data_IF_436426947851
#
_entry.id   IF_436426947851
#
_cell.length_a   1.000
_cell.length_b   1.000
_cell.length_c   1.000
_cell.angle_alpha   90.00
_cell.angle_beta   90.00
_cell.angle_gamma   90.00
#
_symmetry.space_group_name_H-M   'P 1'
#
loop_
_entity.id
_entity.type
_entity.pdbx_description
1 polymer ?
#
# COMPACT_ATOMS: atom_id res chain seq x y z
N UNK A 1 -3.17 2.35 41.99
CA UNK A 1 -2.03 3.11 41.27
C UNK A 1 -1.23 1.91 40.69
N UNK A 2 -2.16 1.62 39.12
CA UNK A 2 -1.56 0.14 38.52
C UNK A 2 -0.23 0.91 37.93
N UNK A 3 0.86 -0.36 37.68
CA UNK A 3 2.12 -0.20 37.11
C UNK A 3 1.83 0.16 35.50
N UNK A 4 2.50 1.42 35.20
CA UNK A 4 2.47 1.61 33.67
C UNK A 4 3.55 0.54 33.29
N UNK A 5 3.60 -0.22 32.43
CA UNK A 5 4.57 -1.36 31.77
C UNK A 5 5.08 -0.45 30.92
N UNK A 6 6.55 -0.30 31.29
CA UNK A 6 7.45 0.23 29.95
C UNK A 6 7.22 -0.54 28.93
N UNK A 7 6.94 -0.12 28.14
CA UNK A 7 6.90 -0.46 26.46
C UNK A 7 8.34 -0.77 25.71
N UNK A 8 8.94 -1.48 26.25
CA UNK A 8 10.72 -1.67 25.79
C UNK A 8 10.81 -1.31 24.50
N UNK A 9 11.05 -0.23 23.83
CA UNK A 9 11.16 -0.11 22.14
C UNK A 9 12.28 -0.77 21.39
N UNK A 10 11.70 -2.14 20.88
CA UNK A 10 12.85 -2.75 20.13
C UNK A 10 13.25 -2.13 18.96
N UNK A 11 14.66 -2.08 18.59
CA UNK A 11 15.29 -1.66 17.16
C UNK A 11 15.46 -3.36 16.77
N UNK A 12 15.37 -3.24 15.40
CA UNK A 12 15.14 -4.89 14.46
C UNK A 12 15.98 -4.07 13.74
N UNK A 13 16.93 -4.89 12.65
CA UNK A 13 17.56 -4.41 11.56
C UNK A 13 16.98 -5.06 10.50
N UNK A 14 16.72 -3.99 9.58
CA UNK A 14 15.79 -3.73 7.76
C UNK A 14 16.01 -4.95 7.45
N UNK A 15 17.28 -5.67 7.21
CA UNK A 15 17.96 -6.68 6.49
C UNK A 15 16.88 -8.26 7.42
N UNK A 16 17.23 -8.27 8.76
CA UNK A 16 16.76 -9.29 9.24
C UNK A 16 15.31 -8.98 9.01
N UNK A 17 14.36 -8.19 9.25
CA UNK A 17 13.21 -8.28 9.34
C UNK A 17 12.71 -8.00 7.81
N UNK A 18 13.27 -8.24 6.62
CA UNK A 18 12.67 -8.38 5.94
C UNK A 18 12.80 -9.76 5.11
N UNK A 19 13.92 -10.15 5.95
CA UNK A 19 14.26 -11.64 5.87
C UNK A 19 12.94 -12.85 6.53
N UNK A 20 13.04 -12.23 7.90
CA UNK A 20 12.27 -12.82 8.27
C UNK A 20 10.56 -12.89 7.97
N UNK A 21 10.19 -11.75 7.41
CA UNK A 21 9.10 -11.47 6.60
C UNK A 21 8.97 -12.67 5.38
N UNK A 22 9.97 -12.39 4.66
CA UNK A 22 10.03 -13.28 3.41
C UNK A 22 9.39 -14.78 3.64
N UNK A 23 10.13 -15.19 4.97
CA UNK A 23 10.02 -16.48 5.03
C UNK A 23 8.89 -16.50 5.79
N UNK A 24 8.03 -15.81 6.45
CA UNK A 24 6.45 -15.58 6.98
C UNK A 24 5.59 -15.99 5.73
N UNK A 25 5.63 -15.22 4.49
CA UNK A 25 4.71 -15.30 3.43
C UNK A 25 5.61 -16.54 2.64
N UNK A 26 6.32 -16.98 2.48
CA UNK A 26 6.45 -18.40 1.37
C UNK A 26 6.08 -19.58 2.26
N UNK A 27 6.43 -19.37 3.60
CA UNK A 27 5.52 -20.52 4.56
C UNK A 27 3.59 -20.43 4.04
N UNK A 28 3.59 -19.06 3.54
CA UNK A 28 2.23 -18.88 3.19
C UNK A 28 1.94 -19.23 2.08
N UNK A 29 3.15 -19.76 1.45
CA UNK A 29 2.51 -20.33 -0.22
C UNK A 29 2.88 -19.17 -1.84
N UNK A 30 3.56 -17.95 -1.01
CA UNK A 30 3.91 -17.00 -1.83
C UNK A 30 5.26 -17.21 -2.29
N UNK A 31 5.29 -17.06 -3.58
CA UNK A 31 6.79 -17.23 -4.37
C UNK A 31 7.58 -16.51 -4.45
N UNK A 32 8.88 -16.65 -4.01
CA UNK A 32 9.89 -15.84 -3.60
C UNK A 32 9.68 -14.33 -3.86
N UNK A 33 9.94 -14.05 -5.11
CA UNK A 33 9.74 -12.55 -5.65
C UNK A 33 8.79 -12.23 -5.08
N UNK A 34 7.52 -12.42 -4.39
CA UNK A 34 6.35 -12.09 -4.13
C UNK A 34 6.72 -11.76 -2.72
N UNK A 35 6.63 -12.90 -1.91
CA UNK A 35 7.01 -12.74 -0.25
C UNK A 35 8.39 -11.67 -0.03
N UNK A 36 9.41 -11.44 -1.06
CA UNK A 36 10.36 -10.59 -0.93
C UNK A 36 9.64 -8.97 -1.11
N UNK A 37 8.85 -9.10 -1.84
CA UNK A 37 8.30 -7.69 -2.84
C UNK A 37 7.55 -7.05 -1.34
N UNK A 38 6.44 -8.10 -0.48
CA UNK A 38 5.83 -7.88 0.09
C UNK A 38 6.39 -7.28 1.46
N UNK A 39 7.80 -8.12 1.69
CA UNK A 39 8.42 -7.78 2.87
C UNK A 39 9.23 -6.43 2.71
N UNK A 40 9.96 -6.19 2.18
CA UNK A 40 10.53 -4.76 1.59
C UNK A 40 9.46 -3.81 1.69
N UNK A 41 8.12 -3.66 0.75
CA UNK A 41 7.26 -3.08 1.04
C UNK A 41 6.98 -2.19 2.22
N UNK A 42 6.59 -3.08 2.99
CA UNK A 42 6.08 -3.22 4.70
C UNK A 42 7.39 -2.25 5.26
N UNK A 43 8.45 -3.20 5.40
CA UNK A 43 10.04 -2.47 5.86
C UNK A 43 9.96 -0.72 5.43
N UNK A 44 10.18 -0.86 4.29
CA UNK A 44 10.30 0.83 3.61
C UNK A 44 9.06 1.32 4.09
N UNK A 45 7.59 1.03 4.78
CA UNK A 45 6.73 2.25 5.28
C UNK A 45 7.39 1.88 6.55
N UNK A 46 8.05 1.08 7.13
CA UNK A 46 8.05 2.18 8.39
C UNK A 46 9.56 2.66 8.31
N UNK A 47 10.44 2.63 7.79
CA UNK A 47 11.53 3.18 8.10
C UNK A 47 11.44 4.59 7.02
N UNK A 48 10.34 4.67 6.46
CA UNK A 48 9.59 6.48 6.52
C UNK A 48 8.15 7.00 7.24
N UNK A 49 8.26 5.99 8.33
CA UNK A 49 7.40 6.72 9.69
C UNK A 49 6.14 6.57 9.46
N UNK A 50 6.03 5.54 8.27
CA UNK A 50 4.45 4.83 8.10
C UNK A 50 4.14 3.64 8.50
N UNK A 51 4.13 3.65 10.08
CA UNK A 51 4.05 2.37 11.02
C UNK A 51 2.63 1.59 10.54
N UNK A 52 1.50 1.92 10.51
CA UNK A 52 0.52 1.58 10.37
C UNK A 52 -0.11 0.71 9.11
N UNK A 53 0.92 0.92 8.51
CA UNK A 53 1.46 0.37 6.99
C UNK A 53 2.62 -0.48 6.70
N UNK A 54 3.32 -0.67 7.93
CA UNK A 54 4.41 -1.53 7.47
C UNK A 54 4.13 -2.60 8.26
N UNK A 55 5.63 -3.24 9.18
CA UNK A 55 5.34 -4.57 9.28
C UNK A 55 4.17 -5.38 10.63
N UNK A 56 3.59 -3.93 10.61
CA UNK A 56 2.30 -4.72 11.77
C UNK A 56 1.26 -5.02 10.72
N UNK A 57 1.33 -4.89 9.42
CA UNK A 57 0.47 -5.79 8.68
C UNK A 57 0.78 -7.31 8.43
N UNK A 58 1.59 -7.40 9.03
CA UNK A 58 1.85 -8.39 8.46
C UNK A 58 1.03 -9.98 9.26
N UNK A 59 0.00 -9.76 10.47
CA UNK A 59 -0.39 -10.76 11.11
C UNK A 59 -1.87 -10.84 10.02
N UNK A 60 -2.15 -9.36 9.63
CA UNK A 60 -3.63 -9.22 8.93
C UNK A 60 -3.67 -9.68 7.51
N UNK A 61 -2.29 -9.48 6.98
CA UNK A 61 -2.36 -10.40 6.05
C UNK A 61 -2.54 -12.03 5.34
N UNK A 62 -1.73 -12.17 6.37
CA UNK A 62 -1.99 -13.62 6.99
C UNK A 62 -3.43 -13.99 7.03
N UNK A 63 -4.28 -13.62 7.71
CA UNK A 63 -5.56 -14.02 8.53
C UNK A 63 -6.26 -13.43 6.94
N UNK A 64 -6.18 -12.69 6.09
CA UNK A 64 -6.92 -12.67 4.76
C UNK A 64 -6.68 -13.67 3.99
N UNK A 65 -5.17 -14.27 3.78
CA UNK A 65 -5.04 -15.48 3.18
C UNK A 65 -5.90 -16.19 3.25
N UNK A 66 -5.48 -16.93 5.04
CA UNK A 66 -6.21 -17.92 5.92
C UNK A 66 -7.75 -17.73 5.13
N UNK A 67 -8.65 -16.74 5.17
CA UNK A 67 -10.17 -16.51 5.27
C UNK A 67 -10.19 -16.67 3.25
N UNK A 68 -9.34 -16.60 2.74
CA UNK A 68 -9.33 -16.26 0.93
C UNK A 68 -10.04 -15.29 0.56
N UNK A 69 -9.66 -14.37 1.40
CA UNK A 69 -9.80 -12.75 0.81
C UNK A 69 -8.32 -12.15 -0.18
N UNK A 70 -7.37 -12.64 0.28
CA UNK A 70 -6.26 -12.47 -0.94
C UNK A 70 -5.54 -13.50 -1.43
N UNK A 71 -5.70 -13.77 -2.64
CA UNK A 71 -4.87 -15.12 -2.97
C UNK A 71 -2.91 -14.43 -3.44
N UNK A 72 -2.32 -15.60 -3.04
CA UNK A 72 -0.82 -15.53 -3.06
C UNK A 72 -0.44 -16.07 -4.85
N UNK A 73 0.55 -15.09 -5.51
CA UNK A 73 0.80 -15.90 -6.41
C UNK A 73 -0.04 -15.42 -7.86
N UNK A 74 -1.05 -13.97 -7.56
CA UNK A 74 -1.75 -13.65 -8.87
C UNK A 74 -1.21 -12.69 -9.31
N UNK A 75 -0.94 -12.69 -10.88
CA UNK A 75 -0.58 -12.06 -11.70
C UNK A 75 -1.72 -11.21 -12.17
N UNK A 76 -1.99 -9.61 -11.93
CA UNK A 76 -2.91 -8.59 -13.07
C UNK A 76 -3.38 -9.06 -14.07
N UNK A 77 -4.28 -9.54 -14.20
CA UNK A 77 -4.84 -8.92 -15.98
C UNK A 77 -5.21 -7.81 -16.68
N UNK A 78 -4.70 -8.09 -17.93
CA UNK A 78 -5.02 -6.34 -18.24
C UNK A 78 -6.17 -6.45 -19.05
N UNK A 79 -7.34 -5.71 -18.56
CA UNK A 79 -9.04 -6.30 -18.56
C UNK A 79 -9.23 -4.96 -19.92
N UNK A 80 -8.76 -3.89 -19.90
CA UNK A 80 -9.08 -3.13 -21.14
C UNK A 80 -7.74 -2.40 -21.45
N UNK A 81 -7.57 -2.29 -22.51
CA UNK A 81 -6.21 -1.78 -23.43
C UNK A 81 -7.22 -0.78 -24.44
N UNK A 82 -6.92 0.24 -24.18
CA UNK A 82 -7.50 1.75 -24.78
C UNK A 82 -6.35 2.56 -25.25
N UNK A 83 -5.13 2.63 -25.06
CA UNK A 83 -4.00 3.00 -25.84
C UNK A 83 -3.01 3.92 -24.86
N UNK A 84 -3.34 5.38 -24.24
CA UNK A 84 -3.25 5.91 -23.13
C UNK A 84 -4.27 5.70 -21.60
N UNK A 85 -5.23 4.77 -22.28
CA UNK A 85 -6.05 4.12 -21.13
C UNK A 85 -6.01 2.68 -20.70
N UNK A 86 -5.63 2.26 -19.72
CA UNK A 86 -5.56 1.07 -19.50
C UNK A 86 -6.52 0.53 -17.77
N UNK A 87 -6.96 -0.75 -17.77
CA UNK A 87 -7.74 -1.44 -17.12
C UNK A 87 -6.82 -2.66 -16.20
N UNK A 88 -6.64 -3.23 -15.16
CA UNK A 88 -6.24 -4.28 -14.67
C UNK A 88 -6.93 -4.83 -13.41
N UNK A 89 -7.42 -6.23 -13.72
CA UNK A 89 -7.73 -6.57 -12.55
C UNK A 89 -6.88 -7.38 -11.67
N UNK A 90 -6.65 -7.27 -10.31
CA UNK A 90 -5.94 -7.90 -9.56
C UNK A 90 -6.48 -9.07 -8.99
N UNK A 91 -7.52 -9.81 -9.58
CA UNK A 91 -7.99 -11.09 -8.74
C UNK A 91 -8.05 -11.16 -7.56
N UNK A 92 -7.83 -10.40 -6.51
CA UNK A 92 -7.58 -10.42 -5.23
C UNK A 92 -6.33 -10.64 -4.71
N UNK A 93 -5.23 -10.55 -5.70
CA UNK A 93 -3.68 -10.16 -5.55
C UNK A 93 -3.40 -9.73 -4.25
N UNK A 94 -2.07 -9.60 -4.12
CA UNK A 94 -1.38 -8.65 -3.29
C UNK A 94 -1.33 -7.39 -3.75
N UNK A 95 -1.75 -6.25 -2.92
CA UNK A 95 -1.67 -4.89 -3.66
C UNK A 95 -0.23 -4.64 -3.73
N UNK A 96 0.85 -5.16 -3.07
CA UNK A 96 2.10 -4.60 -3.42
C UNK A 96 2.86 -4.83 -5.10
N UNK A 97 2.18 -6.61 -5.15
CA UNK A 97 2.42 -6.97 -6.43
C UNK A 97 1.56 -6.30 -7.88
N UNK A 98 -0.07 -6.30 -7.27
CA UNK A 98 -0.93 -5.47 -8.32
C UNK A 98 -0.57 -3.90 -8.35
N UNK A 99 -0.28 -3.13 -7.43
CA UNK A 99 0.26 -1.88 -7.65
C UNK A 99 1.39 -1.47 -8.33
N UNK A 100 2.11 -2.24 -8.34
CA UNK A 100 3.43 -2.38 -8.81
C UNK A 100 3.51 -3.10 -10.48
N UNK A 101 2.58 -3.39 -10.66
CA UNK A 101 2.32 -3.62 -12.00
C UNK A 101 1.39 -2.47 -12.48
N UNK A 102 0.42 -1.80 -11.87
CA UNK A 102 -0.53 -1.07 -12.45
C UNK A 102 0.53 0.76 -12.44
N UNK A 103 1.21 0.51 -12.09
CA UNK A 103 1.89 1.70 -11.78
C UNK A 103 3.26 1.58 -13.17
N UNK A 104 3.60 0.55 -13.29
CA UNK A 104 4.63 0.13 -14.44
C UNK A 104 4.10 0.14 -15.84
N UNK A 105 2.80 -0.26 -15.63
CA UNK A 105 2.07 0.05 -17.41
C UNK A 105 1.43 1.17 -17.49
N UNK A 106 1.53 2.25 -16.60
CA UNK A 106 0.96 3.58 -16.53
C UNK A 106 2.37 4.23 -17.22
N UNK A 107 3.53 3.79 -16.79
CA UNK A 107 4.87 4.60 -16.88
C UNK A 107 5.00 4.14 -18.37
N UNK A 108 4.61 2.83 -18.58
CA UNK A 108 4.87 2.69 -20.13
C UNK A 108 3.98 3.15 -21.04
N UNK A 109 2.97 3.02 -20.87
CA UNK A 109 2.09 3.89 -21.52
C UNK A 109 2.20 5.76 -22.07
N UNK A 110 2.43 6.24 -20.45
CA UNK A 110 2.86 7.81 -20.48
C UNK A 110 4.16 8.31 -21.50
N UNK A 111 5.36 7.23 -21.38
CA UNK A 111 6.24 7.27 -22.25
C UNK A 111 5.89 7.24 -23.54
N UNK A 112 4.93 6.44 -24.17
CA UNK A 112 4.63 5.97 -25.42
C UNK A 112 3.28 7.43 -25.63
N UNK A 113 2.47 8.00 -24.75
CA UNK A 113 1.16 8.65 -25.60
C UNK A 113 1.20 9.84 -24.91
N UNK A 114 2.39 10.45 -24.17
CA UNK A 114 2.65 11.69 -23.25
C UNK A 114 1.64 11.95 -21.96
N UNK A 115 0.81 10.93 -22.12
CA UNK A 115 -0.14 10.85 -20.95
C UNK A 115 -0.60 9.00 -20.41
N UNK A 116 -1.25 9.34 -19.19
CA UNK A 116 -1.73 7.45 -19.20
C UNK A 116 -2.72 7.54 -18.10
N UNK A 117 -3.90 7.01 -18.43
CA UNK A 117 -4.70 6.81 -16.87
C UNK A 117 -4.92 5.40 -17.07
N UNK A 118 -4.37 4.62 -15.45
CA UNK A 118 -4.63 2.92 -15.45
C UNK A 118 -5.50 3.25 -14.54
N UNK A 119 -6.64 2.39 -14.17
CA UNK A 119 -7.45 1.30 -13.65
C UNK A 119 -6.87 0.45 -13.20
N UNK A 120 -7.06 0.28 -11.57
CA UNK A 120 -6.86 -1.00 -10.57
C UNK A 120 -7.79 -1.20 -10.17
N UNK A 121 -8.48 -2.78 -9.87
CA UNK A 121 -9.87 -3.08 -9.76
C UNK A 121 -9.58 -4.54 -8.58
N UNK A 122 -9.76 -4.93 -7.98
CA UNK A 122 -10.15 -6.06 -6.97
C UNK A 122 -8.75 -6.18 -6.59
N UNK A 123 -7.99 -5.56 -5.78
CA UNK A 123 -6.49 -5.66 -5.43
C UNK A 123 -6.92 -6.33 -4.24
N UNK A 124 -5.56 -6.64 -3.60
CA UNK A 124 -5.68 -6.63 -1.91
C UNK A 124 -4.90 -4.92 -1.55
N UNK A 125 -5.16 -4.96 -0.17
CA UNK A 125 -4.31 -3.61 0.67
C UNK A 125 -2.86 -3.69 0.14
N UNK A 126 -2.56 -2.44 -0.92
CA UNK A 126 -1.98 -1.40 -1.96
C UNK A 126 -0.82 -0.65 -0.56
N UNK A 127 -1.17 -0.98 0.44
CA UNK A 127 0.28 -0.48 1.28
C UNK A 127 0.04 0.85 1.72
N UNK A 128 1.47 1.29 1.61
CA UNK A 128 1.74 2.81 1.36
C UNK A 128 1.46 3.45 0.08
N UNK A 129 0.42 4.14 -0.56
CA UNK A 129 0.20 4.56 -1.69
C UNK A 129 1.68 5.49 -2.45
N UNK A 130 2.32 6.32 -1.14
CA UNK A 130 3.30 6.90 -1.98
C UNK A 130 4.62 6.19 -2.15
N UNK A 131 4.76 4.55 -2.08
CA UNK A 131 5.23 3.74 -2.73
C UNK A 131 5.50 4.15 -4.10
N UNK A 132 4.10 4.18 -5.05
CA UNK A 132 3.46 4.07 -6.37
C UNK A 132 3.95 4.87 -7.01
N UNK A 133 3.32 6.30 -5.99
CA UNK A 133 4.09 7.88 -6.46
C UNK A 133 5.20 7.88 -6.54
N UNK A 134 6.24 7.20 -5.71
CA UNK A 134 7.96 7.65 -5.92
C UNK A 134 8.34 6.74 -6.80
N UNK A 135 8.19 5.75 -7.43
CA UNK A 135 8.28 4.31 -8.33
C UNK A 135 7.99 5.36 -9.61
N UNK A 136 7.04 6.14 -10.12
CA UNK A 136 6.73 7.18 -11.10
C UNK A 136 7.76 8.24 -10.89
N UNK A 137 7.90 9.16 -10.14
CA UNK A 137 8.53 10.07 -10.18
C UNK A 137 10.21 10.08 -10.40
N UNK A 138 10.77 8.75 -9.70
CA UNK A 138 11.80 7.94 -10.02
C UNK A 138 12.53 8.05 -11.24
N UNK A 139 11.59 7.75 -12.36
CA UNK A 139 11.38 7.78 -13.82
C UNK A 139 11.12 9.15 -14.27
N UNK A 140 10.69 10.24 -13.65
CA UNK A 140 10.76 11.38 -13.92
C UNK A 140 9.40 11.95 -14.88
N UNK A 141 8.66 11.14 -14.42
CA UNK A 141 6.92 11.10 -14.45
C UNK A 141 6.53 11.92 -13.26
N UNK A 142 5.20 12.78 -13.73
CA UNK A 142 4.29 13.24 -12.31
C UNK A 142 3.53 12.01 -12.36
N UNK A 143 2.90 12.03 -11.20
CA UNK A 143 1.88 10.73 -10.88
C UNK A 143 0.76 11.49 -10.18
N UNK A 144 -0.56 11.13 -9.99
CA UNK A 144 -1.58 11.02 -9.11
C UNK A 144 -2.48 10.05 -8.87
N UNK A 145 -2.45 9.28 -7.63
CA UNK A 145 -3.00 7.81 -7.23
C UNK A 145 -4.28 8.42 -6.10
N UNK A 146 -5.28 7.79 -6.97
CA UNK A 146 -6.68 7.45 -6.47
C UNK A 146 -7.02 6.49 -5.53
N UNK A 147 -6.98 6.35 -4.53
CA UNK A 147 -7.75 4.79 -3.74
C UNK A 147 -8.52 4.91 -3.14
N UNK A 148 -9.42 4.00 -2.88
CA UNK A 148 -10.57 3.79 -2.48
C UNK A 148 -10.33 2.33 -1.46
N UNK A 149 -11.09 2.02 -0.59
CA UNK A 149 -10.53 0.51 0.12
C UNK A 149 -11.90 -0.05 0.52
N UNK A 150 -12.54 -1.01 -0.46
CA UNK A 150 -13.67 -1.76 -0.38
C UNK A 150 -14.27 -2.20 0.59
N UNK A 151 -15.24 -1.95 1.68
CA UNK A 151 -15.57 -2.72 2.55
C UNK A 151 -15.54 -1.95 3.87
N UNK A 152 -14.87 -1.01 3.92
CA UNK A 152 -14.14 -0.14 4.54
C UNK A 152 -14.77 1.40 5.32
N UNK A 153 -15.79 1.39 5.30
CA UNK A 153 -16.64 2.86 6.30
C UNK A 153 -16.20 2.82 7.74
N UNK A 154 -15.46 4.07 7.21
CA UNK A 154 -14.86 4.22 8.60
C UNK A 154 -14.70 5.85 8.53
N UNK A 155 -15.06 6.34 7.61
CA UNK A 155 -15.68 7.68 7.53
C UNK A 155 -16.34 8.63 7.87
N UNK A 156 -17.56 8.88 8.31
CA UNK A 156 -18.45 9.79 7.88
C UNK A 156 -18.19 11.14 6.75
N UNK A 157 -19.28 11.05 6.65
CA UNK A 157 -19.04 12.43 5.21
C UNK A 157 -19.40 13.81 5.88
N UNK A 158 -19.41 14.77 5.85
CA UNK A 158 -19.21 15.83 6.17
C UNK A 158 -20.91 16.40 6.65
N UNK A 159 -21.17 16.83 7.88
CA UNK A 159 -22.62 16.69 8.11
C UNK A 159 -23.30 15.44 8.61
N UNK A 160 -22.82 14.23 8.51
CA UNK A 160 -23.19 12.94 9.23
C UNK A 160 -22.47 12.73 9.99
N UNK A 161 -22.95 11.50 10.56
CA UNK A 161 -22.23 10.57 12.07
C UNK A 161 -22.56 9.87 12.11
N UNK A 162 -22.16 9.10 11.00
CA UNK A 162 -22.63 7.71 10.28
C UNK A 162 -21.36 7.43 9.59
N UNK A 163 -20.60 6.65 9.64
CA UNK A 163 -19.54 6.05 8.64
C UNK A 163 -19.67 5.33 7.36
N UNK A 164 -19.67 6.10 6.32
CA UNK A 164 -19.99 5.87 5.15
C UNK A 164 -18.88 5.57 3.87
N UNK A 165 -17.54 6.38 4.04
CA UNK A 165 -16.47 6.41 3.69
C UNK A 165 -15.41 5.54 3.63
N UNK A 166 -14.44 5.45 2.95
CA UNK A 166 -13.48 5.24 3.46
C UNK A 166 -12.46 6.23 3.23
N UNK A 167 -11.14 5.97 3.96
CA UNK A 167 -9.89 6.32 4.14
C UNK A 167 -9.07 7.39 2.93
N UNK A 168 -9.81 6.53 1.94
CA UNK A 168 -9.31 7.14 0.02
C UNK A 168 -8.65 8.03 0.28
N UNK A 169 -7.26 7.57 0.51
CA UNK A 169 -5.84 7.85 0.46
C UNK A 169 -5.64 8.78 -1.15
N UNK A 170 -5.27 10.15 -0.96
CA UNK A 170 -4.51 10.92 -2.25
C UNK A 170 -2.79 10.86 -2.08
N UNK A 171 -1.97 10.53 -3.24
CA UNK A 171 -1.04 10.32 -3.15
C UNK A 171 -0.74 10.94 -4.81
N UNK A 172 0.82 12.12 -4.62
CA UNK A 172 0.98 12.98 -5.68
C UNK A 172 2.96 12.68 -5.56
N UNK A 173 2.90 12.51 -6.84
CA UNK A 173 4.25 12.07 -7.03
C UNK A 173 4.82 13.41 -8.14
N UNK A 174 6.15 13.85 -7.81
CA UNK A 174 6.74 14.83 -8.84
C UNK A 174 7.97 14.78 -8.44
N UNK A 175 8.44 14.43 -9.83
CA UNK A 175 10.31 14.74 -10.00
C UNK A 175 11.01 15.61 -9.51
N UNK A 176 11.68 15.60 -8.84
CA UNK A 176 12.81 16.65 -8.57
C UNK A 176 14.07 16.52 -8.37
N UNK A 177 14.98 17.64 -8.61
CA UNK A 177 16.55 17.50 -9.41
C UNK A 177 16.99 16.66 -8.28
N UNK A 178 17.93 16.18 -8.73
CA UNK A 178 19.04 15.32 -7.83
C UNK A 178 18.64 14.02 -7.42
N UNK A 179 17.45 13.56 -7.92
CA UNK A 179 16.25 12.34 -7.22
C UNK A 179 15.63 12.47 -6.06
N UNK A 180 15.71 13.68 -5.74
CA UNK A 180 14.69 14.02 -4.62
C UNK A 180 13.40 14.01 -5.36
N UNK A 181 12.71 13.05 -4.99
CA UNK A 181 11.16 13.12 -5.27
C UNK A 181 10.45 13.42 -4.55
N UNK A 182 9.38 14.65 -4.63
CA UNK A 182 8.11 15.03 -3.75
C UNK A 182 7.28 14.18 -3.86
N UNK A 183 6.72 13.90 -2.63
CA UNK A 183 5.52 13.21 -2.48
C UNK A 183 4.56 13.88 -1.23
N UNK A 184 3.63 14.10 -1.67
CA UNK A 184 2.16 14.57 -0.73
C UNK A 184 1.30 13.60 -0.91
N UNK A 185 1.16 12.57 0.02
CA UNK A 185 0.06 11.62 0.91
C UNK A 185 -0.69 11.90 2.19
N UNK A 186 -1.72 12.04 1.61
CA UNK A 186 -3.08 11.93 2.63
C UNK A 186 -4.22 11.52 2.89
N UNK A 187 -4.82 10.68 3.74
CA UNK A 187 -5.80 9.84 3.65
C UNK A 187 -7.40 10.50 4.14
N UNK A 188 -8.12 10.33 3.74
CA UNK A 188 -9.28 11.64 3.87
C UNK A 188 -9.90 11.52 5.45
N UNK A 189 -9.67 10.95 6.00
CA UNK A 189 -9.67 10.35 7.60
C UNK A 189 -8.63 11.44 8.52
N UNK A 190 -9.30 12.25 9.46
CA UNK A 190 -8.28 13.07 10.10
C UNK A 190 -7.03 12.47 11.11
N UNK A 191 -7.81 11.26 11.04
CA UNK A 191 -6.63 10.77 11.74
C UNK A 191 -6.75 9.10 11.29
N UNK A 192 -5.66 8.05 10.45
CA UNK A 192 -5.59 6.98 10.07
C UNK A 192 -5.83 6.21 11.24
N UNK A 193 -6.92 4.90 11.07
CA UNK A 193 -7.67 3.84 11.98
C UNK A 193 -6.93 3.39 12.73
N UNK A 194 -5.59 3.15 12.61
CA UNK A 194 -3.89 2.47 13.69
C UNK A 194 -3.61 3.37 14.15
N UNK A 195 -3.45 5.21 13.85
CA UNK A 195 -2.93 6.05 14.86
C UNK A 195 -4.37 5.83 15.85
N UNK A 196 -5.47 5.77 15.66
CA UNK A 196 -6.42 6.08 16.48
C UNK A 196 -6.17 4.67 17.41
N UNK A 197 -6.23 3.52 17.29
CA UNK A 197 -6.07 2.19 18.08
C UNK A 197 -4.72 2.48 19.00
N UNK A 198 -3.29 2.73 18.35
CA UNK A 198 -2.40 3.09 18.73
C UNK A 198 -2.55 4.45 20.14
N UNK A 199 -3.64 5.27 20.13
CA UNK A 199 -4.32 5.88 21.19
C UNK A 199 -5.15 5.48 22.12
N UNK A 200 -5.30 4.12 21.80
CA UNK A 200 -6.59 3.69 22.33
C UNK A 200 -5.94 2.84 23.27
N UNK A 201 -4.66 2.14 22.72
CA UNK A 201 -3.78 1.11 23.08
C UNK A 201 -2.79 1.86 24.38
N UNK A 202 -3.05 3.42 24.55
CA UNK A 202 -2.41 4.04 25.67
C UNK A 202 -2.87 4.65 26.87
N UNK A 203 -3.72 4.18 27.11
CA UNK A 203 -4.60 4.53 28.15
C UNK A 203 -4.61 3.26 28.99
#
# INVERSE_FOLDING_TARGET
>A
MSEKGNSAEIRIDVNYAIELITEIFQAKSCNNYEAKTIAERLCGSNLKGHDSHGIARVPRYVEWMERGWVFPNIKPELVVDAGAMACLDAKQGFGQIAGECAVDEGIERAKKHGCSVVGLRNSGHLGRIGDWAERAADVGLVSFHFVNVRGSLLVAPFGGSDSRGSTSPLAIGVPGENKRSYYFGYGNLNCCRRKSYGCSKRW
#
